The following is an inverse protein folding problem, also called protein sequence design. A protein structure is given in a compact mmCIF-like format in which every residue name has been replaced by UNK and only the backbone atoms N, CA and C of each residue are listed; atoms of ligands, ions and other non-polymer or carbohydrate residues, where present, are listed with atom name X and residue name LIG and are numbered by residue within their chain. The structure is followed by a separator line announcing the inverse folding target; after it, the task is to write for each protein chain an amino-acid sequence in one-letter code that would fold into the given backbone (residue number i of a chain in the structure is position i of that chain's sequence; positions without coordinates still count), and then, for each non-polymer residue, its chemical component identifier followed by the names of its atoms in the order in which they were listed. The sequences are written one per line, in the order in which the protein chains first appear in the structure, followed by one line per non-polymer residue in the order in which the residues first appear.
data_IF_563021739363
#
_entry.id   IF_563021739363
#
_cell.length_a   1.000
_cell.length_b   1.000
_cell.length_c   1.000
_cell.angle_alpha   90.00
_cell.angle_beta   90.00
_cell.angle_gamma   90.00
#
_symmetry.space_group_name_H-M   'P 1'
#
loop_
_entity.id
_entity.type
_entity.pdbx_description
1 polymer ?
#
# COMPACT_ATOMS: atom_id res chain seq x y z
N UNK A 1 -4.47 6.35 -22.23
CA UNK A 1 -5.09 5.62 -20.79
C UNK A 1 -4.26 7.11 -19.56
N UNK A 2 -4.40 6.20 -18.29
CA UNK A 2 -4.11 6.54 -17.28
C UNK A 2 -2.82 7.87 -17.44
N UNK A 3 -1.82 6.82 -17.74
CA UNK A 3 -0.60 7.33 -18.01
C UNK A 3 -0.05 8.49 -19.26
N UNK A 4 -0.88 8.47 -20.39
CA UNK A 4 -0.93 9.41 -21.49
C UNK A 4 -1.40 10.54 -21.08
N UNK A 5 -2.64 10.65 -20.01
CA UNK A 5 -3.02 12.07 -19.18
C UNK A 5 -2.03 12.70 -18.40
N UNK A 6 -1.31 11.49 -17.59
CA UNK A 6 -0.53 11.99 -16.83
C UNK A 6 1.06 12.62 -17.81
N UNK A 7 1.32 12.46 -18.41
CA UNK A 7 2.44 12.51 -19.18
C UNK A 7 2.99 14.19 -19.54
N UNK A 8 2.27 15.10 -19.97
CA UNK A 8 2.17 16.17 -20.08
C UNK A 8 2.65 17.01 -18.73
N UNK A 9 2.02 16.58 -17.17
CA UNK A 9 2.20 17.30 -16.03
C UNK A 9 3.39 16.93 -15.58
N UNK A 10 4.73 16.43 -15.31
CA UNK A 10 5.90 16.07 -15.29
C UNK A 10 5.89 15.96 -13.57
N UNK A 11 5.04 14.77 -13.40
CA UNK A 11 4.49 14.04 -12.18
C UNK A 11 5.52 13.65 -11.93
N UNK A 12 6.26 14.06 -10.58
CA UNK A 12 7.12 12.72 -10.14
C UNK A 12 6.87 12.04 -8.59
N UNK A 13 5.53 12.98 -7.76
CA UNK A 13 5.20 11.80 -6.79
C UNK A 13 3.85 11.21 -7.13
N UNK A 14 3.70 10.04 -8.10
CA UNK A 14 2.98 9.28 -7.97
C UNK A 14 2.99 7.84 -7.41
N UNK A 15 1.97 7.96 -6.34
CA UNK A 15 1.68 6.52 -5.34
C UNK A 15 0.92 6.01 -5.86
N UNK A 16 1.11 4.67 -6.25
CA UNK A 16 0.05 3.78 -7.13
C UNK A 16 -0.29 2.50 -6.04
N UNK A 17 -1.21 2.19 -5.49
CA UNK A 17 -2.26 1.45 -4.85
C UNK A 17 -2.56 0.31 -6.04
N UNK A 18 -1.96 -0.82 -6.81
CA UNK A 18 -2.23 -1.51 -7.72
C UNK A 18 -3.38 -2.53 -7.53
N UNK A 19 -4.52 -1.88 -6.85
CA UNK A 19 -5.66 -2.27 -6.55
C UNK A 19 -6.13 -3.64 -7.68
N UNK A 20 -5.75 -5.20 -7.25
CA UNK A 20 -6.41 -5.69 -8.68
C UNK A 20 -7.67 -6.96 -7.71
N UNK A 21 -7.36 -6.89 -6.83
CA UNK A 21 -8.65 -8.05 -6.25
C UNK A 21 -9.37 -7.48 -4.59
N UNK A 22 -11.00 -7.61 -4.82
CA UNK A 22 -11.78 -7.11 -3.97
C UNK A 22 -11.32 -7.73 -2.66
N UNK A 23 -11.69 -7.09 -1.65
CA UNK A 23 -11.63 -8.05 -0.29
C UNK A 23 -11.96 -9.18 -0.08
N UNK A 24 -13.29 -9.09 -0.91
CA UNK A 24 -14.18 -10.73 -1.10
C UNK A 24 -13.63 -11.80 -1.99
N UNK A 25 -12.25 -10.92 -2.47
CA UNK A 25 -11.42 -12.22 -3.08
C UNK A 25 -12.36 -12.33 -4.69
N UNK A 26 -12.75 -11.17 -5.40
CA UNK A 26 -12.90 -11.01 -6.41
C UNK A 26 -12.22 -10.33 -7.43
N UNK A 27 -11.37 -11.18 -8.48
CA UNK A 27 -10.82 -10.73 -9.62
C UNK A 27 -11.35 -8.81 -10.12
N UNK A 28 -10.91 -8.13 -10.00
CA UNK A 28 -10.97 -6.62 -10.25
C UNK A 28 -10.90 -6.14 -11.63
N UNK A 29 -9.62 -7.04 -11.80
CA UNK A 29 -8.97 -6.37 -13.69
C UNK A 29 -8.48 -8.12 -14.51
N UNK A 30 -8.66 -7.58 -15.48
CA UNK A 30 -8.14 -8.98 -15.99
C UNK A 30 -6.92 -8.78 -16.98
N UNK A 31 -5.97 -9.68 -17.35
CA UNK A 31 -4.74 -10.19 -17.21
C UNK A 31 -4.50 -9.08 -18.35
N UNK A 32 -5.00 -8.28 -19.15
CA UNK A 32 -4.36 -7.07 -20.01
C UNK A 32 -4.11 -6.33 -19.50
N UNK A 33 -5.47 -5.87 -18.45
CA UNK A 33 -5.24 -4.56 -17.26
C UNK A 33 -3.99 -4.86 -16.72
N UNK A 34 -3.56 -5.94 -15.83
CA UNK A 34 -2.58 -6.67 -15.34
C UNK A 34 -1.40 -6.31 -16.05
N UNK A 35 -1.21 -6.95 -17.10
CA UNK A 35 -0.16 -6.67 -18.02
C UNK A 35 0.24 -5.07 -17.89
N UNK A 36 -0.77 -4.02 -18.68
CA UNK A 36 -0.63 -2.70 -19.06
C UNK A 36 -0.19 -1.86 -17.87
N UNK A 37 -0.96 -2.49 -16.27
CA UNK A 37 -0.04 -1.81 -15.04
C UNK A 37 1.11 -2.29 -14.83
N UNK A 38 1.50 -3.50 -14.68
CA UNK A 38 3.09 -3.94 -14.74
C UNK A 38 3.99 -2.88 -15.84
N UNK A 39 3.49 -2.91 -17.22
CA UNK A 39 4.75 -2.25 -17.92
C UNK A 39 4.54 -1.03 -18.14
N UNK A 40 3.01 -0.03 -17.62
CA UNK A 40 2.95 1.56 -18.27
C UNK A 40 2.65 2.01 -16.91
N UNK A 41 2.48 1.30 -15.66
CA UNK A 41 1.86 2.12 -14.31
C UNK A 41 2.73 2.07 -13.38
N UNK A 42 3.71 1.22 -13.05
CA UNK A 42 4.52 0.59 -12.04
C UNK A 42 5.83 1.22 -12.41
N UNK A 43 6.16 1.11 -13.75
CA UNK A 43 7.54 2.05 -14.10
C UNK A 43 7.48 3.29 -13.91
N UNK A 44 6.28 4.17 -13.86
CA UNK A 44 5.78 5.44 -13.75
C UNK A 44 5.54 6.04 -12.78
N UNK A 45 5.73 5.25 -11.29
CA UNK A 45 5.06 5.26 -10.38
C UNK A 45 6.34 5.40 -9.00
N UNK A 46 6.32 6.67 -8.60
CA UNK A 46 7.56 6.86 -7.39
C UNK A 46 7.31 5.82 -6.92
N UNK A 47 6.35 5.03 -5.78
CA UNK A 47 6.14 4.10 -5.00
C UNK A 47 4.67 3.44 -5.07
N UNK A 48 4.69 2.16 -5.42
CA UNK A 48 3.56 1.23 -4.96
C UNK A 48 3.25 0.44 -4.00
N UNK A 49 1.87 0.51 -3.78
CA UNK A 49 1.68 -0.31 -1.89
C UNK A 49 0.64 -1.76 -2.20
N UNK A 50 1.56 -2.22 -2.60
CA UNK A 50 0.70 -4.01 -3.05
C UNK A 50 0.30 -4.62 -1.38
N UNK A 51 -0.26 -5.58 -1.46
CA UNK A 51 -0.21 -6.28 -0.80
C UNK A 51 0.15 -7.55 -1.00
N UNK A 52 -0.02 -8.35 -0.15
CA UNK A 52 0.38 -10.38 -0.43
C UNK A 52 -0.12 -10.65 -1.51
N UNK A 53 -1.37 -10.83 -1.80
CA UNK A 53 -2.16 -10.91 -3.11
C UNK A 53 -1.62 -10.54 -3.88
N UNK A 54 -2.26 -9.20 -4.43
CA UNK A 54 -1.40 -8.52 -5.36
C UNK A 54 -0.38 -8.97 -5.65
N UNK A 55 0.71 -8.84 -4.75
CA UNK A 55 2.43 -8.88 -4.95
C UNK A 55 2.52 -10.34 -5.33
N UNK A 56 2.15 -11.35 -5.47
CA UNK A 56 2.14 -12.71 -5.51
C UNK A 56 1.52 -12.67 -7.22
N UNK A 57 0.64 -12.01 -7.87
CA UNK A 57 -0.32 -11.90 -8.79
C UNK A 57 0.80 -10.97 -9.60
N UNK A 58 1.55 -9.92 -9.33
CA UNK A 58 2.36 -9.27 -10.04
C UNK A 58 3.74 -10.37 -10.24
N UNK A 59 4.16 -10.95 -9.08
CA UNK A 59 5.55 -12.08 -9.10
C UNK A 59 5.01 -12.96 -9.87
N UNK A 60 4.08 -13.20 -10.01
CA UNK A 60 3.48 -14.91 -10.28
C UNK A 60 4.54 -15.94 -9.21
N UNK A 61 4.49 -15.62 -7.99
CA UNK A 61 5.18 -16.25 -6.89
C UNK A 61 4.18 -16.45 -5.91
N UNK A 62 4.51 -17.43 -5.12
CA UNK A 62 3.98 -17.60 -3.76
C UNK A 62 4.74 -16.47 -2.74
N UNK A 63 3.89 -16.03 -1.69
CA UNK A 63 4.34 -15.40 -0.32
C UNK A 63 4.48 -15.98 0.82
N UNK A 64 4.83 -16.90 1.67
CA UNK A 64 4.31 -17.92 2.59
C UNK A 64 4.85 -17.25 4.11
N UNK A 65 5.91 -16.13 3.90
CA UNK A 65 6.61 -16.02 5.44
C UNK A 65 6.81 -14.58 5.11
N UNK A 66 7.42 -14.22 6.32
CA UNK A 66 7.75 -12.59 6.80
C UNK A 66 9.04 -12.77 5.89
N UNK A 67 9.87 -13.82 5.69
CA UNK A 67 11.27 -13.79 4.84
C UNK A 67 11.20 -13.55 3.91
N UNK A 68 9.83 -13.65 3.29
CA UNK A 68 9.70 -13.80 1.75
C UNK A 68 9.41 -12.01 0.99
N UNK A 69 9.02 -11.35 2.12
CA UNK A 69 8.75 -10.53 2.18
C UNK A 69 9.75 -9.19 1.26
N UNK A 70 10.73 -9.81 1.84
CA UNK A 70 12.03 -9.24 1.67
C UNK A 70 12.76 -8.95 -0.05
N UNK A 71 12.76 -10.19 -0.31
CA UNK A 71 13.25 -10.25 -1.72
C UNK A 71 11.56 -10.27 -2.87
N UNK A 72 10.28 -10.44 -1.97
CA UNK A 72 9.41 -9.83 -2.98
C UNK A 72 9.42 -8.38 -2.94
N UNK A 73 9.54 -7.55 -1.82
CA UNK A 73 9.42 -6.11 -2.07
C UNK A 73 10.50 -5.43 -3.18
N UNK A 74 11.46 -6.47 -2.98
CA UNK A 74 12.81 -5.82 -4.25
C UNK A 74 12.93 -6.36 -5.18
N UNK A 75 12.14 -7.82 -5.33
CA UNK A 75 11.55 -7.66 -6.83
C UNK A 75 10.71 -6.93 -7.50
N UNK A 76 9.74 -6.88 -7.19
CA UNK A 76 8.52 -5.54 -7.26
C UNK A 76 9.15 -4.51 -7.68
N UNK A 77 10.31 -3.91 -7.35
CA UNK A 77 10.65 -2.49 -7.85
C UNK A 77 11.08 -2.42 -9.19
N UNK A 78 10.99 -3.53 -10.12
CA UNK A 78 11.60 -3.25 -11.35
C UNK A 78 12.83 -2.89 -11.73
N UNK A 79 13.64 -3.54 -11.43
CA UNK A 79 15.21 -2.87 -11.54
C UNK A 79 15.47 -1.69 -10.60
N UNK A 80 15.21 -1.88 -9.52
CA UNK A 80 15.62 -0.14 -8.78
C UNK A 80 14.96 0.89 -9.36
N UNK A 81 13.67 0.82 -9.93
CA UNK A 81 13.28 2.02 -10.55
C UNK A 81 12.16 3.04 -10.03
N UNK A 82 11.42 1.72 -8.95
CA UNK A 82 9.82 2.17 -8.25
C UNK A 82 10.81 1.64 -6.63
N UNK A 83 10.08 2.41 -5.92
CA UNK A 83 10.24 2.08 -4.33
C UNK A 83 8.59 1.22 -4.29
N UNK A 84 8.71 0.44 -2.98
CA UNK A 84 7.55 -0.76 -2.86
C UNK A 84 7.27 -0.59 -1.25
N UNK A 85 6.05 -0.40 -1.10
CA UNK A 85 5.25 -0.98 0.46
C UNK A 85 4.82 -2.16 0.29
N UNK A 86 5.20 -3.26 0.43
CA UNK A 86 4.36 -4.37 0.68
C UNK A 86 4.02 -4.60 1.74
N UNK A 87 2.51 -4.72 2.09
CA UNK A 87 1.56 -4.74 2.75
C UNK A 87 1.64 -6.11 3.20
N UNK A 88 2.20 -6.64 4.72
CA UNK A 88 2.13 -8.08 5.24
C UNK A 88 1.11 -8.43 5.69
N UNK A 89 -0.04 -7.72 6.13
CA UNK A 89 -1.24 -8.08 6.53
C UNK A 89 -1.99 -9.18 6.97
N UNK A 90 -1.66 -9.76 5.51
CA UNK A 90 -2.46 -10.90 5.66
C UNK A 90 -1.58 -12.54 5.78
N UNK A 91 -0.62 -12.19 6.77
CA UNK A 91 0.12 -13.62 7.33
C UNK A 91 -0.47 -13.51 8.66
N UNK A 92 -0.58 -14.95 8.80
CA UNK A 92 -1.21 -15.80 10.13
C UNK A 92 -0.15 -15.43 11.26
N UNK A 93 0.51 -14.51 11.88
CA UNK A 93 1.43 -13.59 13.14
C UNK A 93 0.67 -12.80 14.04
N UNK A 94 0.45 -12.83 15.00
CA UNK A 94 0.76 -11.83 16.47
C UNK A 94 0.78 -10.47 16.06
N UNK A 95 1.70 -10.29 15.10
CA UNK A 95 2.91 -9.10 14.37
C UNK A 95 2.58 -8.77 13.13
N UNK A 96 1.90 -7.91 12.30
CA UNK A 96 1.99 -7.74 11.28
C UNK A 96 3.46 -6.68 10.77
N UNK A 97 4.10 -7.30 9.63
CA UNK A 97 5.21 -6.75 9.16
C UNK A 97 4.73 -6.50 7.77
N UNK A 98 4.91 -4.84 7.26
CA UNK A 98 4.92 -4.57 5.79
C UNK A 98 6.57 -4.28 6.29
N UNK A 99 7.10 -4.19 4.64
CA UNK A 99 8.11 -4.14 4.06
C UNK A 99 8.22 -3.10 2.86
N UNK A 100 9.04 -2.05 3.44
CA UNK A 100 8.89 -0.99 2.31
C UNK A 100 10.48 -1.14 2.06
N UNK A 101 10.84 -1.20 0.74
CA UNK A 101 12.17 -1.17 -0.42
C UNK A 101 12.07 0.24 -0.95
N UNK A 102 12.98 1.49 -0.36
CA UNK A 102 12.90 2.43 -1.16
C UNK A 102 13.69 2.74 -2.02
N UNK A 103 13.76 2.51 -3.41
CA UNK A 103 14.12 2.35 -4.65
C UNK A 103 15.57 3.52 -4.96
N UNK A 104 15.62 4.88 -4.25
CA UNK A 104 16.23 5.85 -4.41
C UNK A 104 17.14 5.43 -3.22
N UNK A 105 17.68 5.10 -2.49
CA UNK A 105 18.76 4.82 -1.32
C UNK A 105 19.25 3.26 -1.16
N UNK A 106 18.08 2.91 -2.30
CA UNK A 106 18.52 0.94 -2.20
C UNK A 106 18.59 0.26 -0.83
N UNK A 107 17.73 1.04 0.27
CA UNK A 107 17.30 0.62 1.42
C UNK A 107 16.21 -0.55 1.28
N UNK A 108 16.02 -1.07 3.14
CA UNK A 108 14.88 -1.78 2.89
C UNK A 108 14.73 -1.48 4.32
N UNK A 109 13.14 -1.25 4.98
CA UNK A 109 12.85 -1.35 6.15
C UNK A 109 11.72 -2.00 6.77
N UNK A 110 11.77 -2.63 7.71
CA UNK A 110 10.82 -3.24 8.29
C UNK A 110 10.14 -2.67 8.81
N UNK A 111 8.59 -2.52 8.70
CA UNK A 111 7.46 -1.88 9.44
C UNK A 111 6.53 -2.41 10.43
N UNK A 112 7.05 -2.85 11.53
CA UNK A 112 5.86 -4.00 12.63
C UNK A 112 4.67 -3.01 13.09
N UNK A 113 4.01 -3.62 12.87
CA UNK A 113 2.55 -3.40 13.43
C UNK A 113 1.65 -4.15 13.97
N UNK A 114 1.52 -3.47 15.06
CA UNK A 114 0.21 -4.72 16.10
C UNK A 114 -0.78 -4.52 15.82
N UNK A 115 -1.32 -6.25 15.92
CA UNK A 115 -3.11 -6.46 15.01
C UNK A 115 -3.65 -5.57 15.96
N UNK A 116 -4.57 -5.21 15.13
CA UNK A 116 -5.77 -4.37 15.92
C UNK A 116 -6.88 -4.47 15.23
N UNK A 117 -7.50 -5.22 16.36
CA UNK A 117 -8.94 -5.86 16.26
C UNK A 117 -9.69 -5.26 16.14
N UNK A 118 -10.05 -4.55 15.15
CA UNK A 118 -11.23 -3.51 14.11
C UNK A 118 -12.63 -4.37 13.24
N UNK A 119 -13.37 -3.95 13.52
CA UNK A 119 -14.54 -4.49 12.23
C UNK A 119 -14.18 -3.22 11.07
N UNK A 120 -13.81 -2.24 11.61
CA UNK A 120 -13.68 -1.32 10.44
C UNK A 120 -12.59 -0.64 9.90
N UNK A 121 -12.48 -1.76 8.89
CA UNK A 121 -10.86 -1.66 7.90
C UNK A 121 -11.31 -1.57 6.35
N UNK A 122 -12.64 -1.01 6.22
CA UNK A 122 -12.76 -0.36 4.74
C UNK A 122 -11.91 0.97 4.91
N UNK A 123 -11.52 0.58 3.38
CA UNK A 123 -10.55 2.15 2.75
C UNK A 123 -9.40 1.88 3.52
N UNK A 124 -8.48 1.35 4.56
CA UNK A 124 -7.32 0.57 5.22
C UNK A 124 -6.30 1.51 3.46
N UNK A 125 -6.15 0.57 2.44
CA UNK A 125 -5.46 0.42 1.70
C UNK A 125 -5.30 1.97 1.03
N UNK A 126 -6.60 2.37 0.57
CA UNK A 126 -6.78 3.76 -0.16
C UNK A 126 -6.33 4.66 0.40
N UNK A 127 -6.91 4.73 1.95
CA UNK A 127 -6.30 6.01 2.86
C UNK A 127 -4.70 5.95 3.18
N UNK A 128 -3.72 4.48 3.04
CA UNK A 128 -2.57 4.91 3.42
C UNK A 128 -1.60 5.12 1.84
N UNK A 129 -2.15 4.93 0.77
CA UNK A 129 -1.69 5.46 -0.52
C UNK A 129 -1.97 6.70 -0.23
N UNK A 130 -3.02 7.28 -0.42
CA UNK A 130 -3.39 8.70 -0.03
C UNK A 130 -2.55 9.81 1.00
N UNK A 131 -2.27 9.04 1.80
CA UNK A 131 -1.45 9.70 2.85
C UNK A 131 0.07 9.85 2.88
N UNK A 132 0.25 8.54 2.02
CA UNK A 132 1.54 8.70 1.66
C UNK A 132 1.50 10.01 0.05
N UNK A 133 0.67 10.37 -0.75
CA UNK A 133 0.78 11.30 -1.42
C UNK A 133 0.59 12.51 -0.94
N UNK A 134 0.19 12.43 0.16
CA UNK A 134 -0.10 14.13 1.07
C UNK A 134 0.86 14.31 1.18
N UNK A 135 1.43 13.21 2.26
CA UNK A 135 3.22 13.91 3.04
C UNK A 135 4.14 14.13 2.03
N UNK A 136 4.16 13.24 0.70
CA UNK A 136 4.84 13.58 -0.01
C UNK A 136 4.80 14.98 -1.11
N UNK A 137 3.33 15.18 -1.07
CA UNK A 137 2.90 16.97 -1.59
C UNK A 137 3.77 18.14 -0.43
N UNK A 138 3.73 17.75 0.95
CA UNK A 138 3.83 18.33 1.85
C UNK A 138 5.69 18.15 2.27
N UNK A 139 6.53 18.19 0.85
CA UNK A 139 7.36 17.86 0.70
C UNK A 139 8.97 16.86 1.55
N UNK A 140 7.66 15.77 2.50
CA UNK A 140 8.44 14.91 3.29
C UNK A 140 9.28 14.36 2.50
N UNK A 141 10.78 13.67 2.56
CA UNK A 141 10.83 11.80 2.02
C UNK A 141 10.37 11.22 2.24
N UNK A 142 10.58 10.39 0.68
CA UNK A 142 9.51 8.96 0.74
C UNK A 142 9.96 7.85 1.60
N UNK A 143 10.64 8.18 2.65
CA UNK A 143 10.91 7.26 3.96
C UNK A 143 9.79 7.71 4.99
N UNK A 144 9.73 9.54 5.01
CA UNK A 144 9.56 9.91 6.30
C UNK A 144 7.64 9.91 6.08
N UNK A 145 7.21 9.77 4.12
CA UNK A 145 5.61 9.89 3.95
C UNK A 145 5.58 8.56 4.11
N UNK A 146 6.32 7.57 3.90
CA UNK A 146 5.35 6.15 4.04
C UNK A 146 5.70 5.87 5.56
N UNK A 147 6.20 6.16 6.76
CA UNK A 147 6.40 6.19 8.12
C UNK A 147 5.49 6.97 8.44
N UNK A 148 5.07 8.44 8.37
CA UNK A 148 3.71 8.89 8.93
C UNK A 148 2.47 8.47 8.43
N UNK A 149 2.52 7.94 7.12
CA UNK A 149 1.19 7.45 6.50
C UNK A 149 0.93 6.49 7.30
N UNK A 150 2.22 5.38 7.46
CA UNK A 150 1.79 3.74 8.54
C UNK A 150 1.08 4.49 9.98
N UNK A 151 1.86 5.33 10.99
CA UNK A 151 1.16 6.45 11.96
C UNK A 151 -0.46 6.25 11.69
N UNK A 152 -0.46 7.01 10.82
CA UNK A 152 -2.03 7.95 10.54
C UNK A 152 -2.79 6.31 10.57
N UNK A 153 -2.70 5.65 9.59
CA UNK A 153 -3.39 5.18 9.41
C UNK A 153 -3.85 3.72 10.53
N UNK A 154 -2.56 3.28 11.00
CA UNK A 154 -2.67 2.48 12.09
C UNK A 154 -4.18 3.66 13.02
N UNK A 155 -3.42 4.24 13.57
CA UNK A 155 -4.42 5.23 14.37
C UNK A 155 -5.97 5.47 13.71
N UNK A 156 -6.03 5.81 13.05
CA UNK A 156 -7.08 5.31 12.00
C UNK A 156 -8.03 4.42 12.43
N UNK A 157 -7.65 3.55 12.37
CA UNK A 157 -7.61 1.77 12.92
C UNK A 157 -8.35 1.75 13.87
N UNK A 158 -7.21 2.19 14.56
CA UNK A 158 -7.34 1.61 16.18
C UNK A 158 -9.16 2.69 17.25
N UNK A 159 -8.79 3.98 16.08
CA UNK A 159 -9.74 5.25 16.95
C UNK A 159 -11.34 4.88 16.51
N UNK A 160 -10.74 4.09 15.16
CA UNK A 160 -12.74 3.92 14.78
C UNK A 160 -12.86 2.12 15.34
N UNK A 161 -12.34 1.76 16.49
CA UNK A 161 -12.90 0.46 16.66
C UNK A 161 -14.16 0.80 17.43
N UNK A 162 -14.22 1.49 18.30
CA UNK A 162 -15.93 2.05 19.45
C UNK A 162 -17.17 2.12 18.31
N UNK A 163 -16.43 1.97 17.07
CA UNK A 163 -17.87 2.58 16.07
C UNK A 163 -18.55 1.71 15.63
N UNK A 164 -19.36 1.84 15.33
CA UNK A 164 -20.26 0.63 14.25
C UNK A 164 -21.25 1.62 13.41
N UNK A 165 -20.45 1.62 11.85
CA UNK A 165 -21.29 2.32 11.23
C UNK A 165 -21.40 0.86 9.66
N UNK A 166 -23.34 1.01 9.56
CA UNK A 166 -23.25 0.26 8.59
C UNK A 166 -24.05 -1.02 9.28
N UNK A 167 -23.83 -2.06 8.24
CA UNK A 167 -24.07 -3.89 8.54
C UNK A 167 -22.58 -4.83 8.11
N UNK A 168 -21.62 -3.97 7.57
CA UNK A 168 -20.48 -4.85 7.31
C UNK A 168 -19.00 -4.34 7.52
N UNK A 169 -18.27 -4.30 6.76
CA UNK A 169 -17.19 -3.87 7.69
C UNK A 169 -16.89 -2.17 7.56
N UNK A 170 -16.95 -1.46 8.34
CA UNK A 170 -16.91 -0.41 8.98
C UNK A 170 -15.84 0.98 8.25
N UNK A 171 -15.62 2.28 7.84
CA UNK A 171 -14.81 2.76 7.33
C UNK A 171 -13.83 3.07 8.70
N UNK A 172 -12.55 3.47 8.40
CA UNK A 172 -11.76 3.83 8.98
C UNK A 172 -11.59 4.93 9.87
N UNK A 173 -11.66 5.58 11.09
CA UNK A 173 -12.09 7.19 11.37
C UNK A 173 -10.86 7.87 10.85
N UNK A 174 -10.86 8.77 9.56
CA UNK A 174 -9.89 9.56 8.83
C UNK A 174 -9.72 10.57 9.90
N UNK A 175 -10.97 11.53 10.99
CA UNK A 175 -10.70 12.32 11.58
C UNK A 175 -10.28 12.80 12.95
N UNK A 176 -9.36 11.13 13.68
CA UNK A 176 -9.52 10.80 15.08
C UNK A 176 -8.83 11.43 15.31
N UNK A 177 -8.45 12.53 14.86
CA UNK A 177 -7.73 14.10 15.93
C UNK A 177 -8.44 14.97 15.57
N UNK A 178 -9.29 14.88 15.25
CA UNK A 178 -10.20 16.14 15.47
C UNK A 178 -11.93 16.21 16.24
N UNK A 179 -12.30 14.70 16.14
CA UNK A 179 -13.67 14.87 16.58
C UNK A 179 -13.15 13.79 18.39
N UNK A 180 -13.99 14.37 19.46
CA UNK A 180 -13.74 14.24 20.80
C UNK A 180 -14.98 13.02 20.78
#
# INVERSE_FOLDING_TARGET
GVKEALAPYLITNIVLDPVMVATAGTDLLQQEAIYALKKELIPYSRVITPNIPEAEILLNQTINSIADLFPAAKALSYNQQTSVLLKGGHLSSDQLVDVFYNAETNETLELPTPRIDSVNTHGTGCTLSSAIASFLAHELTLTESVIRAKEYINQAIANGTPYQIGQGHGPVHHFYKYWE
#
